data_IF_719995718816
#
_entry.id   IF_719995718816
#
_cell.length_a   1.000
_cell.length_b   1.000
_cell.length_c   1.000
_cell.angle_alpha   90.00
_cell.angle_beta   90.00
_cell.angle_gamma   90.00
#
_symmetry.space_group_name_H-M   'P 1'
#
loop_
_entity.id
_entity.type
_entity.pdbx_description
1 polymer ?
#
# COMPACT_ATOMS: atom_id res chain seq x y z
N UNK A 1 12.72 4.60 -6.80
CA UNK A 1 11.65 3.60 -6.33
C UNK A 1 12.38 2.32 -5.97
N UNK A 2 13.33 1.75 -6.88
CA UNK A 2 13.92 0.93 -5.86
C UNK A 2 15.00 0.97 -4.79
N UNK A 3 15.97 2.61 -4.77
CA UNK A 3 16.71 2.45 -3.42
C UNK A 3 15.88 2.67 -2.12
N UNK A 4 14.37 2.89 -2.57
CA UNK A 4 13.82 3.06 -1.23
C UNK A 4 12.92 1.62 -0.84
N UNK A 5 12.98 0.86 -1.73
CA UNK A 5 12.43 -0.41 -1.64
C UNK A 5 14.23 -1.34 -0.92
N UNK A 6 14.78 -1.04 -1.36
CA UNK A 6 16.14 -1.57 -0.26
C UNK A 6 16.48 -1.15 0.92
N UNK A 7 15.86 0.35 0.76
CA UNK A 7 16.22 0.27 2.47
C UNK A 7 14.75 -0.02 3.37
N UNK A 8 13.49 -0.08 2.85
CA UNK A 8 12.57 -0.47 3.82
C UNK A 8 13.20 -2.01 4.00
N UNK A 9 13.94 -3.12 3.11
CA UNK A 9 14.01 -4.48 3.71
C UNK A 9 15.18 -4.45 4.79
N UNK A 10 16.24 -3.54 4.47
CA UNK A 10 17.66 -3.61 5.52
C UNK A 10 16.74 -3.03 6.87
N UNK A 11 15.84 -1.68 7.11
CA UNK A 11 14.82 -1.86 8.25
C UNK A 11 13.95 -2.60 8.56
N UNK A 12 13.57 -3.60 7.96
CA UNK A 12 13.01 -4.95 8.21
C UNK A 12 13.97 -5.51 9.03
N UNK A 13 14.88 -6.14 7.98
CA UNK A 13 16.40 -6.92 8.67
C UNK A 13 16.44 -6.74 10.05
N UNK A 14 17.17 -5.29 10.83
CA UNK A 14 16.76 -4.37 12.05
C UNK A 14 16.12 -5.17 12.73
N UNK A 15 14.72 -4.34 12.64
CA UNK A 15 13.60 -4.69 13.47
C UNK A 15 13.35 -6.39 13.74
N UNK A 16 13.40 -7.32 13.02
CA UNK A 16 13.37 -8.70 13.05
C UNK A 16 14.55 -8.99 14.10
N UNK A 17 15.72 -8.32 13.70
CA UNK A 17 17.01 -8.93 14.39
C UNK A 17 16.44 -8.42 15.95
N UNK A 18 16.09 -7.24 16.02
CA UNK A 18 15.73 -6.93 17.68
C UNK A 18 14.80 -7.66 18.96
N UNK A 19 13.24 -7.90 17.17
CA UNK A 19 12.55 -8.61 17.90
C UNK A 19 13.09 -9.95 18.63
N UNK A 20 13.98 -10.87 17.74
CA UNK A 20 14.07 -12.04 18.19
C UNK A 20 15.36 -11.75 19.35
N UNK A 21 15.81 -10.68 19.84
CA UNK A 21 16.52 -10.53 20.95
C UNK A 21 15.66 -10.45 21.82
N UNK A 22 14.72 -9.35 21.83
CA UNK A 22 13.66 -9.30 22.54
C UNK A 22 12.95 -10.79 23.18
N UNK A 23 12.73 -11.39 22.16
CA UNK A 23 12.01 -12.95 22.56
C UNK A 23 12.42 -13.61 22.80
N UNK A 24 14.23 -13.41 22.61
CA UNK A 24 14.73 -14.38 23.94
C UNK A 24 15.18 -13.92 25.47
N UNK A 25 15.07 -12.41 25.42
CA UNK A 25 15.26 -11.92 26.77
C UNK A 25 13.52 -12.30 27.37
N UNK A 26 12.80 -12.46 26.92
CA UNK A 26 11.62 -12.14 27.17
C UNK A 26 11.14 -13.26 28.18
N UNK A 27 10.55 -12.82 29.36
CA UNK A 27 10.08 -14.23 30.18
C UNK A 27 8.86 -14.48 30.95
N UNK A 28 8.04 -13.69 30.28
CA UNK A 28 6.69 -13.46 30.50
C UNK A 28 5.98 -14.67 28.72
N UNK A 29 5.34 -15.66 28.98
CA UNK A 29 4.48 -15.67 27.87
C UNK A 29 3.74 -15.10 27.16
N UNK A 30 2.79 -14.65 27.45
CA UNK A 30 1.88 -13.57 26.74
C UNK A 30 3.01 -12.45 26.30
N UNK A 31 4.03 -12.21 26.40
CA UNK A 31 5.22 -11.41 25.75
C UNK A 31 5.83 -11.63 24.94
N UNK A 32 5.89 -13.08 25.00
CA UNK A 32 6.66 -14.38 24.05
C UNK A 32 5.68 -14.30 22.76
N UNK A 33 4.81 -14.75 22.84
CA UNK A 33 3.89 -14.68 21.91
C UNK A 33 3.35 -13.25 21.14
N UNK A 34 3.48 -12.05 22.01
CA UNK A 34 2.92 -10.62 21.22
C UNK A 34 4.45 -10.78 19.92
N UNK A 35 5.83 -10.80 20.96
CA UNK A 35 6.76 -10.79 19.76
C UNK A 35 7.14 -11.74 18.61
N UNK A 36 6.96 -12.90 18.32
CA UNK A 36 6.49 -14.25 17.72
C UNK A 36 5.59 -13.81 16.85
N UNK A 37 4.66 -13.01 17.31
CA UNK A 37 3.58 -12.99 16.24
C UNK A 37 3.98 -11.33 15.47
N UNK A 38 4.83 -10.58 16.12
CA UNK A 38 4.97 -9.32 15.18
C UNK A 38 6.28 -9.93 14.55
N UNK A 39 7.19 -10.76 14.66
CA UNK A 39 8.71 -11.05 14.09
C UNK A 39 7.69 -12.04 12.95
N UNK A 40 6.89 -12.78 12.84
CA UNK A 40 5.77 -13.45 11.50
C UNK A 40 5.16 -12.46 10.63
N UNK A 41 4.97 -11.16 11.09
CA UNK A 41 4.42 -10.28 10.68
C UNK A 41 5.48 -9.66 9.29
N UNK A 42 6.68 -9.19 10.30
CA UNK A 42 7.67 -8.62 9.50
C UNK A 42 8.11 -9.70 8.12
N UNK A 43 8.27 -10.89 9.05
CA UNK A 43 8.54 -11.85 7.57
C UNK A 43 8.00 -11.93 6.37
N UNK A 44 6.73 -11.91 6.65
CA UNK A 44 5.71 -11.53 5.87
C UNK A 44 6.09 -10.79 4.65
N UNK A 45 5.81 -9.34 5.59
CA UNK A 45 5.87 -8.07 4.60
C UNK A 45 7.31 -7.77 4.03
N UNK A 46 8.28 -8.61 4.67
CA UNK A 46 9.53 -9.14 4.01
C UNK A 46 9.52 -9.72 3.17
N UNK A 47 8.79 -10.21 2.47
CA UNK A 47 8.60 -11.68 1.49
C UNK A 47 7.98 -10.78 0.54
N UNK A 48 7.09 -10.04 0.79
CA UNK A 48 6.48 -9.08 0.19
C UNK A 48 7.19 -8.28 -0.79
N UNK A 49 8.07 -7.38 0.01
CA UNK A 49 8.69 -6.20 -0.62
C UNK A 49 10.10 -7.13 -1.91
N UNK A 50 10.58 -8.46 -0.82
CA UNK A 50 11.53 -8.80 -2.07
C UNK A 50 10.92 -9.90 -3.60
N UNK A 51 9.69 -9.91 -3.49
CA UNK A 51 8.50 -10.45 -4.57
C UNK A 51 8.70 -9.28 -5.59
N UNK A 52 8.06 -7.72 -5.24
CA UNK A 52 8.14 -6.85 -5.27
C UNK A 52 9.39 -6.36 -6.18
N UNK A 53 10.29 -6.52 -5.65
CA UNK A 53 11.99 -5.79 -6.01
C UNK A 53 12.41 -6.58 -7.37
N UNK A 54 11.82 -8.18 -6.85
CA UNK A 54 12.30 -9.29 -8.40
C UNK A 54 11.14 -9.15 -9.58
N UNK A 55 10.01 -8.55 -9.13
CA UNK A 55 9.17 -8.16 -10.11
C UNK A 55 9.64 -6.56 -11.01
N UNK A 56 10.36 -5.56 -10.31
CA UNK A 56 10.41 -4.65 -10.90
C UNK A 56 11.88 -4.33 -11.48
N UNK A 57 12.76 -5.11 -11.10
CA UNK A 57 14.35 -5.73 -12.04
C UNK A 57 13.50 -6.91 -12.91
N UNK A 58 12.47 -7.41 -13.41
CA UNK A 58 12.09 -8.33 -14.22
C UNK A 58 11.27 -7.47 -15.28
N UNK A 59 10.69 -6.26 -14.56
CA UNK A 59 10.22 -5.20 -15.54
C UNK A 59 11.16 -4.43 -16.29
N UNK A 60 12.45 -3.76 -15.47
CA UNK A 60 13.54 -2.92 -16.27
C UNK A 60 14.30 -3.75 -16.85
N UNK A 61 14.76 -5.24 -16.91
CA UNK A 61 15.05 -5.78 -17.83
C UNK A 61 14.60 -6.56 -19.66
N UNK A 62 12.92 -6.09 -19.16
CA UNK A 62 12.25 -6.03 -20.36
C UNK A 62 12.24 -4.93 -20.92
N UNK A 63 12.43 -3.39 -20.41
CA UNK A 63 12.43 -1.97 -20.85
C UNK A 63 13.93 -1.98 -21.69
N UNK A 64 14.69 -2.92 -21.63
CA UNK A 64 16.11 -2.06 -22.02
C UNK A 64 16.47 -3.39 -23.64
N UNK A 65 15.26 -4.01 -24.08
CA UNK A 65 15.61 -4.80 -24.97
C UNK A 65 14.97 -3.82 -26.42
N UNK A 66 14.05 -2.88 -25.88
CA UNK A 66 13.02 -2.18 -27.09
C UNK A 66 13.34 -0.90 -27.36
N UNK A 67 14.58 -0.39 -27.29
CA UNK A 67 15.29 1.06 -27.50
C UNK A 67 15.92 0.94 -28.90
N UNK A 68 15.94 0.32 -29.69
CA UNK A 68 16.98 0.69 -31.31
C UNK A 68 15.70 0.56 -32.47
N UNK A 69 14.73 2.15 -32.46
CA UNK A 69 14.11 2.64 -33.74
C UNK A 69 13.77 3.86 -33.73
N UNK A 70 14.61 4.79 -33.81
CA UNK A 70 14.59 6.06 -34.45
C UNK A 70 13.01 6.84 -34.27
N UNK A 71 12.73 8.05 -33.92
CA UNK A 71 11.54 8.63 -34.83
C UNK A 71 10.08 9.20 -34.34
N UNK A 72 9.77 10.47 -34.22
CA UNK A 72 8.50 10.94 -33.07
C UNK A 72 7.70 11.62 -34.54
N UNK A 73 6.14 11.27 -33.94
CA UNK A 73 5.25 11.81 -35.07
C UNK A 73 4.47 12.13 -34.26
N UNK A 74 3.68 13.58 -34.38
CA UNK A 74 2.82 14.22 -34.00
C UNK A 74 1.14 13.51 -34.21
N UNK A 75 0.38 13.40 -33.08
CA UNK A 75 -1.41 13.47 -33.18
C UNK A 75 -1.91 13.75 -32.17
N UNK A 76 -2.11 15.32 -32.54
CA UNK A 76 -3.02 16.06 -31.54
C UNK A 76 -4.53 15.13 -31.49
N UNK A 77 -5.06 15.19 -30.42
CA UNK A 77 -6.58 15.10 -30.40
C UNK A 77 -7.36 15.80 -29.43
N UNK A 78 -7.20 16.87 -29.54
CA UNK A 78 -8.53 17.48 -28.55
C UNK A 78 -9.86 16.90 -28.22
N UNK A 79 -10.72 17.46 -27.47
CA UNK A 79 -12.08 17.24 -27.27
C UNK A 79 -12.97 15.92 -27.27
N UNK A 80 -13.38 15.53 -26.36
CA UNK A 80 -14.74 15.76 -25.79
C UNK A 80 -15.63 15.71 -24.85
N UNK A 81 -15.80 16.69 -23.99
CA UNK A 81 -16.71 16.97 -23.02
C UNK A 81 -18.01 16.15 -23.03
N UNK A 82 -18.07 15.16 -21.72
CA UNK A 82 -19.07 14.18 -21.34
C UNK A 82 -19.68 14.80 -20.25
N UNK A 83 -20.34 15.82 -19.86
CA UNK A 83 -21.01 15.94 -18.44
C UNK A 83 -21.91 14.55 -17.91
N UNK A 84 -20.88 13.82 -17.39
CA UNK A 84 -21.71 12.42 -16.51
C UNK A 84 -21.14 13.66 -14.99
N UNK A 85 -22.48 13.64 -14.40
CA UNK A 85 -22.35 14.06 -13.00
C UNK A 85 -21.32 13.31 -12.11
N UNK A 86 -20.48 13.98 -11.82
CA UNK A 86 -19.24 13.76 -11.68
C UNK A 86 -19.58 13.23 -9.78
N UNK A 87 -19.81 12.01 -9.55
CA UNK A 87 -20.02 11.75 -8.31
C UNK A 87 -18.37 12.07 -7.32
N UNK A 88 -18.60 13.17 -6.92
CA UNK A 88 -17.97 13.96 -5.80
C UNK A 88 -16.80 12.98 -5.01
N UNK A 89 -15.60 13.05 -5.54
CA UNK A 89 -14.66 12.67 -4.53
C UNK A 89 -14.14 13.12 -3.16
N UNK A 90 -14.61 12.72 -1.98
CA UNK A 90 -13.81 13.07 -0.83
C UNK A 90 -12.73 12.12 -0.44
N UNK A 91 -11.43 12.90 -0.02
CA UNK A 91 -10.17 12.07 0.63
C UNK A 91 -10.02 12.50 1.12
N UNK A 92 -10.27 12.17 2.43
CA UNK A 92 -9.70 11.79 3.68
C UNK A 92 -8.18 11.99 4.28
N UNK A 93 -7.47 13.03 4.83
CA UNK A 93 -6.32 12.97 4.85
C UNK A 93 -6.07 12.99 6.18
N UNK A 94 -5.19 12.83 7.16
CA UNK A 94 -4.42 13.54 8.30
C UNK A 94 -5.50 12.19 9.13
N UNK A 95 -6.39 10.78 8.94
CA UNK A 95 -6.54 10.22 10.10
C UNK A 95 -5.79 9.16 10.44
N UNK A 96 -6.07 9.10 11.97
CA UNK A 96 -5.34 8.31 12.79
C UNK A 96 -6.17 6.82 13.51
N UNK A 97 -5.78 5.55 12.75
CA UNK A 97 -6.64 4.50 13.52
C UNK A 97 -5.70 3.95 14.19
N UNK A 98 -6.47 3.25 15.21
CA UNK A 98 -5.74 2.53 16.20
C UNK A 98 -5.39 1.08 15.25
N UNK A 99 -4.31 0.75 15.43
CA UNK A 99 -3.84 -1.17 15.00
C UNK A 99 -4.55 -1.86 15.56
N UNK A 100 -4.81 -1.51 17.21
CA UNK A 100 -5.92 -2.62 17.26
C UNK A 100 -7.12 -3.32 17.20
N UNK A 101 -7.77 -1.98 16.74
CA UNK A 101 -9.40 -2.29 16.06
C UNK A 101 -9.03 -2.79 14.55
N UNK A 102 -9.85 -3.84 14.32
CA UNK A 102 -9.68 -4.55 12.83
C UNK A 102 -10.41 -3.95 12.58
N UNK A 103 -11.24 -2.39 12.69
CA UNK A 103 -12.48 -2.47 11.43
C UNK A 103 -12.34 -0.58 11.41
N UNK A 104 -11.97 0.20 10.67
CA UNK A 104 -12.26 1.39 10.36
C UNK A 104 -13.82 1.86 10.42
N UNK A 105 -13.76 3.17 11.33
CA UNK A 105 -14.91 3.25 11.32
C UNK A 105 -15.44 4.64 10.71
N UNK A 106 -16.00 4.66 9.59
CA UNK A 106 -16.02 6.35 9.07
C UNK A 106 -17.44 7.25 8.84
N UNK A 107 -17.80 7.99 9.57
CA UNK A 107 -18.96 8.65 9.36
C UNK A 107 -19.37 9.69 8.69
N UNK A 108 -20.15 9.68 7.99
CA UNK A 108 -21.01 10.64 7.15
C UNK A 108 -22.02 11.35 6.90
N UNK A 109 -22.31 12.61 7.31
CA UNK A 109 -23.23 13.08 7.53
C UNK A 109 -23.57 13.89 6.31
N UNK A 110 -24.61 13.31 5.84
CA UNK A 110 -25.69 13.73 4.95
C UNK A 110 -26.65 14.86 4.95
N UNK A 111 -26.90 15.79 3.93
CA UNK A 111 -28.17 16.55 4.47
C UNK A 111 -29.01 16.08 3.84
N UNK A 112 -30.38 15.95 4.84
CA UNK A 112 -31.62 15.27 5.18
C UNK A 112 -32.57 15.30 3.49
N UNK A 113 -32.01 15.99 2.78
CA UNK A 113 -32.58 15.86 1.80
C UNK A 113 -32.09 15.22 0.23
N UNK A 114 -31.12 14.61 0.67
CA UNK A 114 -30.50 13.69 -0.15
C UNK A 114 -30.57 12.03 0.19
N UNK A 115 -30.93 11.40 -0.62
CA UNK A 115 -31.64 10.10 -1.06
C UNK A 115 -29.80 9.09 -1.13
N UNK A 116 -29.60 8.50 -0.66
CA UNK A 116 -28.18 7.81 -1.14
C UNK A 116 -28.58 6.20 -1.25
N UNK A 117 -28.72 5.49 -2.75
CA UNK A 117 -29.44 4.31 -2.91
C UNK A 117 -28.05 3.47 -2.55
N UNK A 118 -28.22 2.28 -1.73
CA UNK A 118 -27.47 1.54 -1.47
C UNK A 118 -26.66 0.78 -2.54
N UNK A 119 -26.89 0.77 -3.70
CA UNK A 119 -25.53 0.48 -5.20
C UNK A 119 -24.50 1.45 -5.88
N UNK A 120 -24.72 2.48 -4.70
CA UNK A 120 -24.26 3.92 -4.77
C UNK A 120 -22.73 3.79 -4.02
N UNK A 121 -22.91 2.92 -3.15
CA UNK A 121 -21.67 2.66 -2.05
C UNK A 121 -20.63 1.59 -2.64
N UNK A 122 -19.39 2.12 -3.18
CA UNK A 122 -18.99 1.14 -3.77
C UNK A 122 -17.43 1.19 -2.87
N UNK A 123 -17.28 0.11 -2.19
CA UNK A 123 -15.49 0.12 -1.81
C UNK A 123 -14.67 -0.92 -3.12
N UNK A 124 -13.52 0.01 -3.01
CA UNK A 124 -13.03 -0.66 -4.07
C UNK A 124 -11.44 -1.35 -3.70
#
# INVERSE_FOLDING_TARGET
MAAQLKKDIEEIDHNLSELLSLELLAKRQHVKTLLSKESKRLTQEKSELLAKRKELVASESLAIASNDSSSPSVATNESSARSESALGSVVVTNYMWDQTDDFVKIYIEIDKNYSLDSTQIVMN
#
